data_IF_113559801014
#
_entry.id   IF_113559801014
#
_cell.length_a   1.000
_cell.length_b   1.000
_cell.length_c   1.000
_cell.angle_alpha   90.00
_cell.angle_beta   90.00
_cell.angle_gamma   90.00
#
_symmetry.space_group_name_H-M   'P 1'
#
loop_
_entity.id
_entity.type
_entity.pdbx_description
1 polymer ?
#
# COMPACT_ATOMS: atom_id res chain seq x y z
N UNK A 1 -8.95 -3.46 -3.69
CA UNK A 1 -8.93 -5.15 -2.95
C UNK A 1 -8.16 -5.76 -3.82
N UNK A 2 -7.10 -7.04 -3.25
CA UNK A 2 -6.23 -7.92 -4.20
C UNK A 2 -7.54 -8.89 -5.05
N UNK A 3 -6.77 -9.44 -6.03
CA UNK A 3 -7.36 -10.30 -6.91
C UNK A 3 -7.50 -11.61 -5.77
N UNK A 4 -6.42 -12.54 -5.45
CA UNK A 4 -6.95 -13.31 -4.76
C UNK A 4 -7.74 -13.39 -3.42
N UNK A 5 -8.70 -12.18 -3.18
CA UNK A 5 -9.36 -12.32 -2.78
C UNK A 5 -10.99 -11.56 -3.21
N UNK A 6 -10.80 -11.83 -4.45
CA UNK A 6 -12.21 -11.29 -5.10
C UNK A 6 -12.64 -10.25 -5.62
N UNK A 7 -10.90 -9.57 -5.80
CA UNK A 7 -11.16 -7.64 -6.26
C UNK A 7 -11.25 -7.94 -8.34
N UNK A 8 -12.05 -7.07 -8.68
CA UNK A 8 -12.14 -7.11 -9.64
C UNK A 8 -11.69 -5.61 -10.99
N UNK A 9 -11.46 -5.14 -9.66
CA UNK A 9 -10.86 -3.20 -10.51
C UNK A 9 -9.73 -3.56 -9.84
N UNK A 10 -8.73 -2.91 -11.10
CA UNK A 10 -7.38 -2.75 -11.14
C UNK A 10 -6.87 -1.92 -11.74
N UNK A 11 -6.24 -0.77 -10.89
CA UNK A 11 -5.44 0.33 -10.67
C UNK A 11 -4.13 0.13 -10.75
N UNK A 12 -2.94 1.10 -11.55
CA UNK A 12 -1.59 1.30 -11.58
C UNK A 12 -1.45 1.96 -10.55
N UNK A 13 -0.43 1.32 -9.79
CA UNK A 13 0.79 1.92 -8.73
C UNK A 13 1.86 1.89 -9.20
N UNK A 14 2.75 3.16 -9.11
CA UNK A 14 4.07 3.36 -9.16
C UNK A 14 4.88 2.10 -8.13
N UNK A 15 5.77 1.47 -8.61
CA UNK A 15 6.70 0.16 -7.76
C UNK A 15 6.82 0.60 -6.54
N UNK A 16 7.53 1.06 -5.82
CA UNK A 16 7.11 2.04 -4.57
C UNK A 16 5.74 2.14 -3.69
N UNK A 17 5.09 2.74 -4.14
CA UNK A 17 3.48 2.76 -3.43
C UNK A 17 3.02 0.90 -3.36
N UNK A 18 3.23 0.60 -4.38
CA UNK A 18 2.17 -0.70 -4.50
C UNK A 18 3.33 -1.87 -3.07
N UNK A 19 4.79 -1.77 -2.90
CA UNK A 19 5.60 -2.29 -2.27
C UNK A 19 5.22 -1.84 -0.90
N UNK A 20 4.56 -0.40 -0.89
CA UNK A 20 4.45 0.22 0.64
C UNK A 20 3.19 -0.45 0.94
N UNK A 21 2.25 -0.39 -0.09
CA UNK A 21 1.15 -1.21 1.04
C UNK A 21 1.39 -2.39 1.38
N UNK A 22 2.04 -2.96 0.83
CA UNK A 22 2.27 -4.63 0.71
C UNK A 22 3.34 -4.92 2.00
N UNK A 23 4.29 -3.79 2.62
CA UNK A 23 5.18 -3.25 3.66
C UNK A 23 4.53 -3.05 4.70
N UNK A 24 3.04 -2.96 4.76
CA UNK A 24 2.20 -2.37 6.09
C UNK A 24 0.88 -3.42 6.20
N UNK A 25 0.51 -3.70 5.33
CA UNK A 25 -0.59 -4.65 5.05
C UNK A 25 -0.55 -5.71 4.36
N UNK A 26 -1.06 -6.72 5.14
CA UNK A 26 -1.42 -8.28 4.27
C UNK A 26 -3.01 -8.49 3.13
N UNK A 27 -2.83 -9.55 2.82
CA UNK A 27 -3.74 -9.05 1.51
C UNK A 27 -5.53 -9.15 1.95
N UNK A 28 -5.66 -10.16 3.37
CA UNK A 28 -6.75 -10.30 4.47
C UNK A 28 -7.39 -8.48 4.68
N UNK A 29 -6.01 -8.09 5.43
CA UNK A 29 -6.37 -6.80 5.64
C UNK A 29 -7.07 -5.39 4.44
N UNK A 30 -6.80 -5.65 3.59
CA UNK A 30 -6.42 -5.36 2.12
C UNK A 30 -8.08 -5.42 1.65
N UNK A 31 -8.66 -6.89 1.88
CA UNK A 31 -9.81 -7.05 1.43
C UNK A 31 -11.02 -7.04 2.63
N UNK A 32 -10.46 -7.12 4.17
CA UNK A 32 -11.70 -6.64 4.77
C UNK A 32 -11.65 -5.19 5.20
N UNK A 33 -10.50 -4.64 5.57
CA UNK A 33 -10.93 -3.22 6.32
C UNK A 33 -10.42 -2.17 5.18
N UNK A 34 -8.97 -2.74 4.55
CA UNK A 34 -8.57 -1.34 3.67
C UNK A 34 -9.29 -1.79 2.30
N UNK A 35 -10.64 -1.77 1.67
CA UNK A 35 -10.73 -2.14 0.39
C UNK A 35 -10.80 -1.21 -0.48
N UNK A 36 -11.06 -0.32 0.02
CA UNK A 36 -11.36 1.31 -0.75
C UNK A 36 -10.08 2.24 -0.55
N UNK A 37 -9.97 3.42 -1.44
CA UNK A 37 -8.92 4.37 -1.23
C UNK A 37 -8.82 5.13 0.14
N UNK A 38 -10.11 5.93 1.03
CA UNK A 38 -9.95 6.63 1.84
C UNK A 38 -9.72 5.57 3.00
N UNK A 39 -9.84 4.27 2.92
CA UNK A 39 -9.91 3.43 4.02
C UNK A 39 -8.14 2.98 4.00
N UNK A 40 -7.42 2.99 2.73
CA UNK A 40 -6.33 2.77 2.66
C UNK A 40 -5.56 4.40 3.32
N UNK A 41 -5.81 4.91 3.13
CA UNK A 41 -5.51 6.33 3.22
C UNK A 41 -5.48 6.84 5.10
N UNK A 42 -6.65 6.29 5.64
CA UNK A 42 -6.75 6.12 6.74
C UNK A 42 -5.57 5.53 7.80
N UNK A 43 -5.07 4.63 7.25
CA UNK A 43 -3.74 4.19 7.55
C UNK A 43 -2.88 4.66 8.06
N UNK A 44 -2.26 4.94 9.09
CA UNK A 44 -1.47 5.71 9.67
C UNK A 44 0.17 5.95 9.10
N UNK A 45 0.47 4.68 9.17
CA UNK A 45 1.65 4.34 8.28
C UNK A 45 1.30 4.77 6.61
N UNK A 46 0.26 4.32 5.96
CA UNK A 46 0.34 4.62 4.89
C UNK A 46 0.36 6.28 4.51
N UNK A 47 -0.68 6.79 5.18
CA UNK A 47 -0.76 8.29 5.17
C UNK A 47 0.56 8.86 5.55
N UNK A 48 1.53 8.50 6.43
CA UNK A 48 2.72 8.78 6.52
C UNK A 48 3.63 8.84 4.97
N UNK A 49 3.76 7.89 4.54
CA UNK A 49 4.30 7.45 3.31
C UNK A 49 3.44 8.07 1.83
N UNK A 50 2.59 8.34 1.99
CA UNK A 50 1.71 9.44 0.84
C UNK A 50 2.12 10.79 1.42
N UNK A 51 2.39 11.22 2.60
CA UNK A 51 2.87 12.74 2.36
C UNK A 51 4.24 12.49 2.11
N UNK A 52 5.15 12.06 2.15
CA UNK A 52 6.22 12.03 1.80
C UNK A 52 6.57 11.06 0.46
N UNK A 53 6.25 11.00 -0.08
CA UNK A 53 6.16 10.20 -1.42
C UNK A 53 5.43 11.49 -2.39
N UNK A 54 4.70 12.07 -2.21
CA UNK A 54 4.31 13.21 -2.88
C UNK A 54 4.84 14.25 -3.58
N UNK A 55 6.18 14.31 -2.66
CA UNK A 55 6.81 15.24 -2.77
C UNK A 55 8.28 14.40 -3.78
N UNK A 56 8.45 13.16 -4.20
CA UNK A 56 9.37 13.09 -5.15
C UNK A 56 9.56 12.76 -6.46
N UNK A 57 9.99 12.59 -7.11
CA UNK A 57 9.38 12.57 -8.67
C UNK A 57 9.41 11.80 -9.17
N UNK A 58 8.41 11.79 -10.86
CA UNK A 58 7.51 10.39 -11.43
C UNK A 58 8.16 9.06 -11.40
N UNK A 59 9.41 8.98 -11.52
CA UNK A 59 10.85 7.92 -11.71
C UNK A 59 11.20 8.00 -10.57
N UNK A 60 11.23 8.47 -9.09
CA UNK A 60 11.72 8.37 -8.08
C UNK A 60 11.61 5.80 -7.42
N UNK A 61 12.44 6.03 -6.90
CA UNK A 61 12.84 4.76 -6.63
C UNK A 61 13.75 4.22 -5.44
N UNK A 62 13.10 3.41 -4.38
CA UNK A 62 13.92 3.01 -3.20
C UNK A 62 12.76 2.15 -2.62
N UNK A 63 14.08 1.32 -1.89
CA UNK A 63 14.12 -0.33 -1.69
C UNK A 63 12.94 -0.19 -0.35
N UNK A 64 11.92 -0.86 -0.53
CA UNK A 64 10.88 -1.08 0.40
C UNK A 64 11.08 -1.81 1.31
N UNK A 65 11.18 -1.66 2.94
CA UNK A 65 11.34 -2.99 4.29
C UNK A 65 9.93 -3.07 4.27
N UNK A 66 9.58 -4.60 4.49
CA UNK A 66 8.49 -4.98 5.54
C UNK A 66 8.61 -4.66 6.84
N UNK A 67 7.04 -4.21 7.42
CA UNK A 67 7.43 -4.26 8.86
C UNK A 67 7.61 -5.73 9.66
N UNK A 68 8.01 -4.86 10.71
CA UNK A 68 8.09 -6.04 11.93
C UNK A 68 6.70 -7.34 11.68
N UNK A 69 5.51 -6.78 11.78
CA UNK A 69 4.53 -6.76 11.87
C UNK A 69 3.61 -7.92 10.52
N UNK A 70 4.45 -7.64 9.36
CA UNK A 70 4.57 -8.37 8.24
C UNK A 70 5.25 -9.58 7.65
N UNK A 71 6.47 -9.52 8.72
CA UNK A 71 7.81 -10.49 8.57
C UNK A 71 7.39 -11.61 9.46
N UNK A 72 7.01 -11.37 10.62
CA UNK A 72 6.21 -12.19 11.05
C UNK A 72 4.79 -13.05 10.67
#
# INVERSE_FOLDING_TARGET
MPKSKGGRETKYLHRVCHRQIHALLTETELAKTYNHVEALLAHPGIARFVTWVKTKPDNFYERTRKSQRIRD
#
